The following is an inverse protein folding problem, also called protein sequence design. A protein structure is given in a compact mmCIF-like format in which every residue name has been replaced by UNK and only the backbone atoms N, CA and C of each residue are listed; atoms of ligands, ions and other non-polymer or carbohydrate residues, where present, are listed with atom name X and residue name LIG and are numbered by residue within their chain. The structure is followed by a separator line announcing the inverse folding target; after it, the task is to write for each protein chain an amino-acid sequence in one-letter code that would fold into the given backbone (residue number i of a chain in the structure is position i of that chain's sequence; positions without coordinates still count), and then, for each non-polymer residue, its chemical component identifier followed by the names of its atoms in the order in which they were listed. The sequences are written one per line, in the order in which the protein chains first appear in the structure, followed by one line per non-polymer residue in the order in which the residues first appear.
data_IF_582054381266
#
_entry.id   IF_582054381266
#
_cell.length_a   1.000
_cell.length_b   1.000
_cell.length_c   1.000
_cell.angle_alpha   90.00
_cell.angle_beta   90.00
_cell.angle_gamma   90.00
#
_symmetry.space_group_name_H-M   'P 1'
#
loop_
_entity.id
_entity.type
_entity.pdbx_description
1 polymer ?
#
# COMPACT_ATOMS: atom_id res chain seq x y z
N UNK A 1 8.29 -7.60 -23.90
CA UNK A 1 9.09 -6.04 -23.44
C UNK A 1 9.39 -6.24 -22.00
N UNK A 2 10.58 -5.84 -21.19
CA UNK A 2 10.84 -5.79 -20.20
C UNK A 2 9.02 -5.14 -19.09
N UNK A 3 8.99 -5.27 -17.81
CA UNK A 3 7.97 -4.93 -17.06
C UNK A 3 8.41 -4.17 -16.94
N UNK A 4 7.43 -2.37 -16.71
CA UNK A 4 8.30 -1.07 -16.43
C UNK A 4 7.36 -0.99 -14.91
N UNK A 5 8.30 -1.68 -14.08
CA UNK A 5 8.18 -1.80 -12.45
C UNK A 5 9.32 -1.10 -12.04
N UNK A 6 8.86 -0.40 -10.93
CA UNK A 6 9.86 0.19 -9.95
C UNK A 6 9.62 -0.29 -8.36
N UNK A 7 11.02 -0.85 -7.62
CA UNK A 7 11.12 -1.52 -6.83
C UNK A 7 10.62 -0.70 -5.13
N UNK A 8 9.55 -0.58 -4.70
CA UNK A 8 9.75 0.14 -3.26
C UNK A 8 9.91 0.04 -1.96
N UNK A 9 9.85 0.17 -0.95
CA UNK A 9 9.98 -0.22 -0.13
C UNK A 9 9.32 0.87 1.45
N UNK A 10 8.81 0.07 2.20
CA UNK A 10 8.02 0.43 3.29
C UNK A 10 9.28 1.18 4.59
N UNK A 11 9.40 2.24 4.68
CA UNK A 11 9.85 3.78 4.84
C UNK A 11 10.30 2.71 6.41
N UNK A 12 9.58 2.84 7.26
CA UNK A 12 9.24 2.25 8.61
C UNK A 12 10.09 0.79 9.15
N UNK A 13 9.81 -0.07 7.84
CA UNK A 13 10.95 -1.32 8.42
C UNK A 13 12.41 -0.89 7.64
N UNK A 14 12.52 -0.15 7.30
CA UNK A 14 14.36 0.01 6.60
C UNK A 14 14.82 0.17 8.16
N UNK A 15 16.36 -0.25 8.03
CA UNK A 15 17.27 0.09 9.44
C UNK A 15 17.71 1.62 9.36
N UNK A 16 17.94 2.60 10.62
CA UNK A 16 18.50 3.26 10.65
C UNK A 16 17.52 4.20 11.82
N UNK A 17 17.81 5.06 12.34
CA UNK A 17 17.47 6.11 13.37
C UNK A 17 16.66 7.01 12.82
N UNK A 18 17.26 8.00 11.45
CA UNK A 18 17.27 9.20 11.08
C UNK A 18 16.40 8.49 9.46
N UNK A 19 15.77 9.73 9.05
CA UNK A 19 14.80 9.67 7.31
C UNK A 19 16.34 9.35 6.49
N UNK A 20 17.73 10.33 7.12
CA UNK A 20 18.81 10.09 5.93
C UNK A 20 19.55 8.77 5.93
N UNK A 21 19.49 7.79 6.76
CA UNK A 21 20.44 6.91 7.43
C UNK A 21 19.31 5.79 6.89
N UNK A 22 18.08 5.48 6.89
CA UNK A 22 17.20 4.72 6.43
C UNK A 22 17.17 4.94 4.73
N UNK A 23 16.29 6.30 3.84
CA UNK A 23 16.99 6.01 2.83
C UNK A 23 17.95 6.00 2.46
N UNK A 24 19.27 6.18 2.66
CA UNK A 24 20.66 5.35 2.06
C UNK A 24 20.78 3.67 2.36
N UNK A 25 20.28 3.37 3.42
CA UNK A 25 20.22 1.74 3.65
C UNK A 25 19.24 1.46 2.51
N UNK A 26 18.09 2.14 1.96
CA UNK A 26 17.09 1.02 1.01
C UNK A 26 17.49 1.55 -0.82
N UNK A 27 18.69 2.85 -0.75
CA UNK A 27 18.96 2.84 -1.81
C UNK A 27 20.26 1.87 -2.08
N UNK A 28 21.03 1.97 -0.87
CA UNK A 28 21.96 0.54 -0.97
C UNK A 28 21.65 -1.01 -1.63
N UNK A 29 20.57 -1.17 -0.79
CA UNK A 29 19.94 -2.49 -1.45
C UNK A 29 18.89 -2.76 -2.28
N UNK A 30 19.27 -1.43 -3.72
CA UNK A 30 18.71 -1.86 -4.43
C UNK A 30 17.58 -1.31 -5.21
N UNK A 31 16.46 -0.51 -4.35
CA UNK A 31 15.48 0.01 -4.14
C UNK A 31 15.33 1.20 -5.17
N UNK A 32 14.44 1.34 -5.63
CA UNK A 32 14.04 2.71 -6.49
C UNK A 32 13.54 4.09 -5.90
N UNK A 33 12.82 3.29 -4.53
CA UNK A 33 11.91 4.58 -3.78
C UNK A 33 11.40 3.99 -2.43
N UNK A 34 10.69 4.63 -2.16
CA UNK A 34 9.84 4.50 -0.46
C UNK A 34 8.59 4.82 -0.55
N UNK A 35 7.65 4.21 0.26
CA UNK A 35 6.72 4.51 0.70
C UNK A 35 6.65 5.15 2.33
N UNK A 36 6.27 6.22 2.50
CA UNK A 36 6.65 6.63 3.76
C UNK A 36 5.21 7.02 4.29
N UNK A 37 5.06 7.33 6.10
CA UNK A 37 4.11 7.55 6.54
C UNK A 37 3.51 9.20 6.74
N UNK A 38 2.69 10.05 6.76
CA UNK A 38 2.25 10.91 6.62
C UNK A 38 2.64 11.80 7.75
N UNK A 39 2.86 13.18 7.81
CA UNK A 39 2.94 13.89 9.33
C UNK A 39 4.44 13.79 9.35
N UNK A 40 5.46 13.23 8.90
CA UNK A 40 6.76 13.82 9.16
C UNK A 40 7.75 15.10 8.99
N UNK A 41 8.87 15.19 9.70
CA UNK A 41 9.00 16.16 8.99
C UNK A 41 9.76 16.52 7.76
N UNK A 42 9.03 17.42 7.12
CA UNK A 42 8.77 17.80 5.70
C UNK A 42 10.52 17.66 5.23
N UNK A 43 11.40 18.86 6.03
CA UNK A 43 12.46 19.33 5.43
C UNK A 43 13.62 17.94 5.71
N UNK A 44 13.41 17.56 6.54
CA UNK A 44 14.39 16.32 6.93
C UNK A 44 14.30 15.06 5.35
N UNK A 45 13.05 15.01 5.54
CA UNK A 45 12.78 13.99 4.42
C UNK A 45 12.91 14.49 2.72
N UNK A 46 12.78 15.65 2.87
CA UNK A 46 13.43 15.99 1.23
C UNK A 46 14.40 16.43 1.20
N UNK A 47 15.40 16.93 2.34
CA UNK A 47 16.84 16.68 2.04
C UNK A 47 17.18 15.19 2.37
N UNK A 48 16.74 13.91 2.74
CA UNK A 48 16.99 12.56 3.03
C UNK A 48 16.86 12.19 1.58
N UNK A 49 15.44 12.38 0.75
CA UNK A 49 15.36 12.24 -0.38
C UNK A 49 16.21 12.73 -1.67
N UNK A 50 16.96 14.03 -1.47
CA UNK A 50 17.71 14.25 -2.44
C UNK A 50 18.89 14.28 -2.49
N UNK A 51 19.50 13.61 -1.21
CA UNK A 51 20.82 13.29 -1.18
C UNK A 51 20.77 11.85 -1.37
N UNK A 52 19.81 11.03 -1.14
CA UNK A 52 19.36 9.30 -1.84
C UNK A 52 19.45 9.39 -3.17
N UNK A 53 18.88 10.42 -3.83
CA UNK A 53 18.34 9.82 -4.69
C UNK A 53 17.15 8.70 -4.96
N UNK A 54 16.33 8.55 -3.87
CA UNK A 54 15.41 7.89 -3.75
C UNK A 54 13.90 8.56 -4.44
N UNK A 55 13.06 8.11 -4.76
CA UNK A 55 12.03 8.68 -5.24
C UNK A 55 10.69 8.55 -3.99
N UNK A 56 10.03 9.19 -3.52
CA UNK A 56 9.10 9.13 -2.60
C UNK A 56 7.39 8.22 -3.68
N UNK A 57 7.62 7.80 -3.10
CA UNK A 57 6.77 6.71 -4.51
C UNK A 57 4.76 7.22 -3.62
N UNK A 58 5.06 6.79 -2.71
CA UNK A 58 3.28 7.01 -2.44
C UNK A 58 3.80 7.56 -0.49
N UNK A 59 2.53 8.50 0.06
CA UNK A 59 2.33 8.50 1.67
C UNK A 59 1.65 8.08 1.98
N UNK A 60 2.00 7.08 3.34
CA UNK A 60 0.95 6.20 3.95
C UNK A 60 -0.17 7.37 4.74
N UNK A 61 -1.60 7.17 4.61
CA UNK A 61 -2.33 8.01 5.81
C UNK A 61 -3.24 6.59 6.37
N UNK A 62 -2.97 5.75 6.47
CA UNK A 62 -3.64 4.71 6.75
C UNK A 62 -4.29 5.08 8.77
N UNK A 63 -3.48 5.74 9.04
CA UNK A 63 -3.96 5.97 10.50
C UNK A 63 -4.50 6.89 10.68
N UNK A 64 -4.61 8.01 9.77
CA UNK A 64 -5.36 9.04 9.82
C UNK A 64 -7.21 8.78 9.39
N UNK A 65 -6.94 7.66 8.01
CA UNK A 65 -8.03 7.51 7.27
C UNK A 65 -9.13 6.63 7.71
N UNK A 66 -8.68 5.46 8.59
CA UNK A 66 -9.20 5.07 9.49
C UNK A 66 -10.55 5.17 10.14
N UNK A 67 -10.56 6.38 11.10
CA UNK A 67 -11.31 7.13 11.48
C UNK A 67 -12.64 7.55 10.60
N UNK A 68 -12.28 7.90 9.31
CA UNK A 68 -13.13 8.41 8.47
C UNK A 68 -14.91 7.91 8.12
N UNK A 69 -14.24 6.52 8.56
CA UNK A 69 -15.87 5.49 9.14
C UNK A 69 -16.77 5.45 9.99
N UNK A 70 -15.93 6.44 11.32
CA UNK A 70 -16.00 6.39 12.69
C UNK A 70 -17.60 6.95 12.82
N UNK A 71 -18.63 6.42 13.51
CA UNK A 71 -20.09 7.15 13.84
C UNK A 71 -19.74 8.29 14.47
N UNK A 72 -18.70 8.85 15.40
CA UNK A 72 -18.79 10.37 15.37
C UNK A 72 -18.30 11.13 14.31
N UNK A 73 -18.86 12.37 14.33
CA UNK A 73 -19.01 13.04 13.31
C UNK A 73 -17.66 13.99 13.63
N UNK A 74 -17.50 14.16 14.76
CA UNK A 74 -15.65 14.99 14.67
C UNK A 74 -14.42 14.32 14.85
N UNK A 75 -14.89 12.66 14.91
CA UNK A 75 -13.55 11.87 14.64
C UNK A 75 -13.12 11.48 13.09
N UNK A 76 -14.71 11.10 12.51
CA UNK A 76 -14.41 11.38 10.94
C UNK A 76 -14.22 12.92 10.50
N UNK A 77 -14.51 14.30 10.74
CA UNK A 77 -13.87 15.33 9.76
C UNK A 77 -12.51 14.94 10.79
N UNK A 78 -11.85 14.98 12.19
CA UNK A 78 -10.14 14.99 11.77
C UNK A 78 -9.46 14.10 11.09
N UNK A 79 -10.31 12.42 10.71
CA UNK A 79 -9.66 11.86 9.84
C UNK A 79 -9.51 12.42 8.59
N UNK A 80 -10.47 12.71 7.85
CA UNK A 80 -10.37 13.57 6.73
C UNK A 80 -9.24 14.61 6.71
N UNK A 81 -9.37 15.63 7.57
CA UNK A 81 -8.30 16.83 7.92
C UNK A 81 -6.77 16.07 7.91
N UNK A 82 -6.55 15.07 8.89
CA UNK A 82 -5.19 14.20 8.47
C UNK A 82 -5.19 13.90 6.79
N UNK A 83 -6.15 13.26 6.30
CA UNK A 83 -5.39 12.72 4.91
C UNK A 83 -5.16 13.97 4.21
N UNK A 84 -5.95 14.97 3.93
CA UNK A 84 -5.75 16.18 3.32
C UNK A 84 -4.63 16.63 3.34
N UNK A 85 -4.01 16.47 5.16
CA UNK A 85 -2.58 16.68 5.10
C UNK A 85 -1.73 15.49 4.20
N UNK A 86 -2.02 14.54 4.57
CA UNK A 86 -0.85 13.48 3.24
C UNK A 86 -1.03 14.01 2.03
N UNK A 87 -2.06 14.35 1.41
CA UNK A 87 -2.41 14.46 0.06
C UNK A 87 -1.02 15.55 0.33
N UNK A 88 -0.85 17.25 0.75
CA UNK A 88 -0.03 18.46 1.00
C UNK A 88 0.94 17.64 0.84
N UNK A 89 1.25 16.66 1.65
CA UNK A 89 2.84 16.19 2.00
C UNK A 89 3.67 15.26 0.98
N UNK A 90 2.55 14.51 0.28
CA UNK A 90 3.06 14.04 -0.88
C UNK A 90 2.97 14.95 -2.15
N UNK A 91 2.22 15.61 -2.50
CA UNK A 91 2.58 16.60 -3.32
C UNK A 91 3.67 17.28 -2.90
N UNK A 92 4.28 17.71 -1.83
CA UNK A 92 5.71 18.51 -1.65
C UNK A 92 6.67 17.50 -1.55
N UNK A 93 6.91 16.04 -1.31
CA UNK A 93 7.71 15.31 -1.85
C UNK A 93 7.62 14.92 -2.97
N UNK A 94 6.44 14.84 -3.84
CA UNK A 94 6.54 14.81 -5.32
C UNK A 94 6.24 13.14 -5.34
N UNK A 95 5.20 12.79 -4.32
CA UNK A 95 5.03 11.31 -4.60
C UNK A 95 3.63 11.55 -5.46
N UNK A 96 3.44 10.55 -5.93
CA UNK A 96 2.26 10.51 -6.67
C UNK A 96 0.95 10.19 -6.21
N UNK A 97 0.87 9.28 -4.95
CA UNK A 97 -0.16 8.80 -4.42
C UNK A 97 -0.30 8.84 -2.84
N UNK A 98 -1.36 8.64 -2.25
CA UNK A 98 -1.73 8.96 -1.03
C UNK A 98 -2.54 7.43 -0.69
N UNK A 99 -1.45 6.61 0.11
CA UNK A 99 -2.15 5.10 0.68
C UNK A 99 -3.50 5.84 1.63
N UNK A 100 -4.73 5.09 1.26
CA UNK A 100 -5.60 4.95 2.07
C UNK A 100 -6.76 4.15 2.70
N UNK A 101 -7.23 3.99 3.97
CA UNK A 101 -7.83 2.76 4.34
C UNK A 101 -9.04 3.32 5.23
N UNK A 102 -10.29 3.44 4.11
CA UNK A 102 -10.99 4.43 4.37
C UNK A 102 -12.38 4.03 5.44
N UNK A 103 -12.16 2.77 6.62
CA UNK A 103 -12.89 2.63 6.81
C UNK A 103 -12.37 1.50 7.72
N UNK A 104 -13.08 1.01 8.64
CA UNK A 104 -13.02 -0.46 9.16
C UNK A 104 -14.67 -0.81 9.84
N UNK A 105 -15.08 -1.91 10.08
CA UNK A 105 -15.89 -2.59 10.11
C UNK A 105 -15.79 -3.65 11.11
N UNK A 106 -16.95 -3.47 12.38
CA UNK A 106 -16.85 -4.26 13.27
C UNK A 106 -18.54 -4.74 14.09
N UNK A 107 -18.21 -4.98 15.18
CA UNK A 107 -19.63 -5.38 15.73
C UNK A 107 -20.71 -4.26 16.05
N UNK A 108 -19.67 -3.25 16.16
CA UNK A 108 -20.60 -1.95 16.66
C UNK A 108 -21.04 -1.07 15.91
N UNK A 109 -20.41 -1.21 14.35
CA UNK A 109 -20.39 -0.56 13.12
C UNK A 109 -21.03 -1.23 12.07
N UNK A 110 -22.24 -0.83 11.56
CA UNK A 110 -22.89 -1.24 10.46
C UNK A 110 -21.87 -1.28 8.96
N UNK A 111 -21.78 -2.73 8.39
CA UNK A 111 -20.77 -2.56 7.25
C UNK A 111 -21.92 -1.16 6.06
N UNK A 112 -23.18 -1.47 6.44
CA UNK A 112 -23.43 -0.30 5.12
C UNK A 112 -23.40 1.21 5.93
N UNK A 113 -23.27 1.59 7.45
CA UNK A 113 -23.04 2.90 7.43
C UNK A 113 -21.28 3.39 7.60
N UNK A 114 -20.53 1.95 7.73
CA UNK A 114 -19.14 2.41 7.13
C UNK A 114 -18.66 2.74 5.78
N UNK A 115 -19.58 1.87 4.48
CA UNK A 115 -19.43 1.80 3.16
C UNK A 115 -19.92 3.52 3.40
N UNK A 116 -21.11 4.02 3.50
CA UNK A 116 -22.03 5.13 3.30
C UNK A 116 -20.54 6.35 4.13
N UNK A 117 -20.25 6.28 5.43
CA UNK A 117 -19.24 7.42 5.75
C UNK A 117 -17.96 7.42 5.01
N UNK A 118 -17.51 5.92 4.69
CA UNK A 118 -16.02 5.98 4.09
C UNK A 118 -16.70 6.99 2.75
N UNK A 119 -17.32 6.83 1.82
CA UNK A 119 -17.68 7.55 0.54
C UNK A 119 -17.54 8.66 0.86
N UNK A 120 -18.89 9.20 1.68
CA UNK A 120 -18.80 10.56 2.15
C UNK A 120 -17.47 10.96 2.04
N UNK A 121 -16.70 10.59 3.10
CA UNK A 121 -15.21 10.90 3.50
C UNK A 121 -14.13 11.22 2.07
N UNK A 122 -14.06 9.90 1.49
CA UNK A 122 -13.41 9.97 0.09
C UNK A 122 -14.00 11.47 -0.75
N UNK A 123 -15.13 11.19 -0.89
CA UNK A 123 -15.61 12.47 -1.95
C UNK A 123 -15.10 13.63 -1.12
N UNK A 124 -14.91 14.12 -0.33
CA UNK A 124 -14.25 15.48 0.37
C UNK A 124 -12.67 15.50 -0.30
N UNK A 125 -12.18 14.22 0.19
CA UNK A 125 -11.27 14.45 -0.27
C UNK A 125 -10.14 14.33 -1.83
N UNK A 126 -11.57 14.33 -2.66
CA UNK A 126 -11.23 13.84 -4.25
C UNK A 126 -11.06 15.56 -4.85
N UNK A 127 -11.53 16.40 -4.28
CA UNK A 127 -10.93 17.93 -5.13
C UNK A 127 -9.68 18.64 -5.14
N UNK A 128 -9.50 18.28 -3.58
CA UNK A 128 -8.02 18.10 -2.93
C UNK A 128 -6.84 17.45 -4.01
N UNK A 129 -6.97 16.36 -3.89
CA UNK A 129 -6.52 15.38 -4.98
C UNK A 129 -6.46 15.18 -6.16
N UNK A 130 -7.55 15.85 -6.77
CA UNK A 130 -7.69 16.50 -8.26
C UNK A 130 -6.62 17.55 -8.26
N UNK A 131 -6.99 18.68 -7.47
CA UNK A 131 -6.14 20.09 -7.48
C UNK A 131 -4.31 19.86 -7.40
N UNK A 132 -3.97 18.97 -6.61
CA UNK A 132 -2.34 18.82 -6.46
C UNK A 132 -1.98 17.93 -7.60
N UNK A 133 -2.99 16.79 -8.07
CA UNK A 133 -2.59 15.49 -8.75
C UNK A 133 -1.97 14.38 -8.57
N UNK A 134 -2.66 14.10 -6.81
CA UNK A 134 -1.91 13.47 -5.81
C UNK A 134 -3.38 12.11 -6.42
N UNK A 135 -3.05 10.76 -6.18
CA UNK A 135 -4.05 9.47 -6.28
C UNK A 135 -4.05 8.89 -4.63
N UNK A 136 -5.49 9.28 -4.57
CA UNK A 136 -5.96 8.76 -3.37
C UNK A 136 -6.05 7.20 -3.91
N UNK A 137 -5.06 6.28 -3.17
CA UNK A 137 -5.19 4.85 -3.07
C UNK A 137 -5.99 4.26 -2.38
N UNK A 138 -7.05 3.38 -2.38
CA UNK A 138 -7.15 2.51 -1.36
C UNK A 138 -7.27 1.23 -1.38
N UNK A 139 -6.43 0.69 -0.01
CA UNK A 139 -5.53 0.03 0.64
C UNK A 139 -6.85 -1.67 0.91
N UNK A 140 -6.68 -2.70 0.16
CA UNK A 140 -7.33 -3.90 0.51
C UNK A 140 -6.58 -4.41 1.78
N UNK A 141 -7.04 -4.41 3.08
CA UNK A 141 -6.52 -4.96 4.47
C UNK A 141 -7.30 -5.63 5.16
N UNK A 142 -6.74 -6.15 6.19
CA UNK A 142 -8.17 -7.22 7.33
C UNK A 142 -8.52 -6.11 8.19
N UNK A 143 -9.40 -5.37 7.61
CA UNK A 143 -10.14 -4.69 8.67
C UNK A 143 -11.72 -4.88 8.55
N UNK A 144 -12.25 -6.13 8.18
CA UNK A 144 -13.69 -6.63 7.50
C UNK A 144 -13.94 -5.48 6.75
N UNK A 145 -13.68 -4.82 5.83
CA UNK A 145 -14.53 -3.91 4.97
C UNK A 145 -13.80 -3.87 3.37
N UNK A 146 -14.49 -4.12 2.77
CA UNK A 146 -13.82 -4.51 0.94
C UNK A 146 -13.84 -6.08 1.22
N UNK A 147 -14.50 -6.63 1.43
CA UNK A 147 -14.64 -8.25 1.67
C UNK A 147 -14.54 -9.00 -0.26
N UNK A 148 -14.46 -7.70 -1.25
CA UNK A 148 -14.41 -8.42 -2.47
C UNK A 148 -14.12 -7.72 -3.50
N UNK A 149 -13.33 -8.14 -4.71
CA UNK A 149 -12.65 -7.06 -5.83
C UNK A 149 -14.01 -6.74 -6.33
N UNK A 150 -15.04 -6.97 -6.80
CA UNK A 150 -16.11 -6.53 -7.31
C UNK A 150 -16.72 -5.09 -6.30
N UNK A 151 -16.68 -5.54 -5.15
CA UNK A 151 -17.48 -3.96 -4.28
C UNK A 151 -16.09 -3.30 -4.58
N UNK A 152 -14.79 -3.83 -4.03
CA UNK A 152 -13.76 -2.62 -4.27
C UNK A 152 -13.85 -1.95 -5.44
N UNK A 153 -13.78 -2.49 -6.95
CA UNK A 153 -14.46 -1.75 -7.73
C UNK A 153 -15.25 -0.98 -7.84
N UNK A 154 -16.80 -0.73 -7.62
CA UNK A 154 -17.82 -0.50 -7.57
C UNK A 154 -17.35 0.87 -6.52
N UNK A 155 -16.80 0.56 -5.61
CA UNK A 155 -16.55 2.10 -4.59
C UNK A 155 -15.63 2.70 -5.00
N UNK A 156 -14.62 2.17 -6.72
CA UNK A 156 -13.87 3.58 -6.89
C UNK A 156 -14.45 4.05 -8.10
N UNK A 157 -15.73 3.56 -8.37
CA UNK A 157 -16.30 4.04 -8.89
C UNK A 157 -17.21 4.51 -9.16
N UNK A 158 -17.77 5.09 -8.04
CA UNK A 158 -18.98 5.82 -6.95
C UNK A 158 -18.36 6.76 -7.09
N UNK A 159 -16.75 6.75 -6.70
CA UNK A 159 -16.01 8.31 -6.46
C UNK A 159 -15.82 9.31 -7.49
N UNK A 160 -16.09 8.36 -8.56
CA UNK A 160 -15.91 9.42 -10.31
C UNK A 160 -15.21 9.95 -10.79
N UNK A 161 -13.84 10.07 -10.16
CA UNK A 161 -12.82 10.50 -10.02
C UNK A 161 -11.60 9.98 -10.83
N UNK A 162 -10.66 10.12 -11.44
CA UNK A 162 -8.86 9.74 -11.87
C UNK A 162 -8.06 9.69 -10.95
N UNK A 163 -8.40 10.60 -10.04
CA UNK A 163 -7.60 11.04 -8.75
C UNK A 163 -7.77 9.82 -7.42
N UNK A 164 -8.52 9.00 -7.93
CA UNK A 164 -8.98 7.14 -7.22
C UNK A 164 -8.48 6.52 -7.67
N UNK A 165 -8.13 5.69 -7.21
CA UNK A 165 -7.23 4.12 -7.21
C UNK A 165 -7.48 3.19 -6.73
N UNK A 166 -6.84 1.83 -6.76
CA UNK A 166 -6.63 1.23 -5.92
C UNK A 166 -5.02 0.25 -5.40
N UNK A 167 -4.66 0.58 -4.60
CA UNK A 167 -3.47 0.21 -3.67
C UNK A 167 -3.88 -1.01 -3.77
N UNK A 168 -3.25 -2.28 -4.33
CA UNK A 168 -3.35 -3.16 -4.15
C UNK A 168 -2.56 -4.12 -3.00
N UNK A 169 -2.61 -4.71 -2.35
CA UNK A 169 -2.15 -5.54 -1.32
C UNK A 169 -2.00 -6.84 -1.64
N UNK A 170 -0.94 -7.94 -2.28
CA UNK A 170 -1.45 -8.86 -3.28
C UNK A 170 -1.45 -9.82 -1.85
N UNK A 171 -0.73 -10.10 -1.07
CA UNK A 171 -0.66 -10.96 0.04
C UNK A 171 -1.42 -10.76 1.06
N UNK A 172 -2.11 -10.04 1.45
CA UNK A 172 -3.79 -9.65 2.38
C UNK A 172 -5.02 -10.50 1.41
N UNK A 173 -4.93 -10.63 0.14
CA UNK A 173 -5.86 -11.24 -0.04
C UNK A 173 -5.86 -12.59 -0.41
N UNK A 174 -4.42 -13.12 0.08
CA UNK A 174 -3.96 -14.79 -0.43
C UNK A 174 -4.72 -15.44 0.43
N UNK A 175 -5.47 -14.98 1.96
CA UNK A 175 -5.90 -15.41 3.22
C UNK A 175 -7.52 -16.28 2.71
N UNK A 176 -8.09 -15.30 1.72
CA UNK A 176 -9.53 -15.30 1.66
C UNK A 176 -10.03 -15.57 0.15
N UNK A 177 -8.55 -15.51 -0.93
CA UNK A 177 -8.67 -15.57 -2.33
C UNK A 177 -7.74 -15.26 -2.80
N UNK A 178 -7.37 -15.38 -4.03
CA UNK A 178 -6.51 -15.47 -5.54
C UNK A 178 -5.78 -14.22 -6.00
N UNK A 179 -4.88 -13.14 -5.30
CA UNK A 179 -4.91 -11.85 -6.51
C UNK A 179 -5.12 -11.47 -7.45
N UNK A 180 -5.07 -12.99 -8.38
CA UNK A 180 -4.51 -12.72 -9.97
C UNK A 180 -6.07 -12.44 -10.48
N UNK A 181 -7.29 -12.80 -9.43
CA UNK A 181 -8.57 -12.83 -9.92
C UNK A 181 -8.98 -10.81 -9.27
N UNK A 182 -8.55 -10.79 -8.39
CA UNK A 182 -8.67 -9.39 -8.13
C UNK A 182 -8.13 -8.32 -9.10
N UNK A 183 -6.95 -8.60 -9.26
CA UNK A 183 -6.49 -8.04 -10.44
C UNK A 183 -7.20 -7.73 -11.78
N UNK A 184 -7.73 -8.73 -12.15
CA UNK A 184 -8.13 -8.88 -13.78
C UNK A 184 -9.48 -7.58 -13.06
N UNK A 185 -10.33 -8.19 -12.01
CA UNK A 185 -11.82 -7.42 -11.70
C UNK A 185 -11.17 -5.78 -11.95
N UNK A 186 -10.13 -5.50 -11.10
CA UNK A 186 -10.00 -4.05 -10.87
C UNK A 186 -9.37 -3.30 -11.64
N UNK A 187 -8.19 -4.14 -12.86
CA UNK A 187 -8.03 -3.94 -14.04
C UNK A 187 -7.09 -2.59 -13.87
N UNK A 188 -7.06 -1.48 -14.57
CA UNK A 188 -6.91 -0.38 -14.52
C UNK A 188 -7.53 0.86 -13.17
N UNK A 189 -7.76 0.38 -12.49
CA UNK A 189 -8.10 0.78 -11.22
C UNK A 189 -6.87 0.94 -9.89
N UNK A 190 -5.72 -0.29 -9.98
CA UNK A 190 -4.94 -0.31 -9.82
C UNK A 190 -3.80 0.83 -10.32
N UNK A 191 -3.69 1.81 -8.87
CA UNK A 191 -2.87 2.53 -9.36
C UNK A 191 -1.26 2.29 -8.52
N UNK A 192 -1.17 1.21 -7.37
CA UNK A 192 0.18 0.75 -6.80
C UNK A 192 -0.25 -0.72 -6.01
N UNK A 193 0.90 -1.22 -5.90
CA UNK A 193 0.79 -2.86 -5.06
C UNK A 193 1.77 -2.42 -4.23
N UNK A 194 1.03 -3.41 -3.25
CA UNK A 194 1.81 -3.61 -2.14
C UNK A 194 2.87 -5.63 -2.41
N UNK A 195 3.54 -5.47 -2.42
CA UNK A 195 4.15 -7.04 -2.46
C UNK A 195 4.80 -7.96 -1.29
N UNK A 196 3.72 -8.50 -0.56
CA UNK A 196 3.78 -9.00 0.89
C UNK A 196 3.61 -10.71 0.15
N UNK A 197 4.22 -11.50 0.97
CA UNK A 197 3.74 -13.09 1.11
C UNK A 197 3.27 -13.97 2.19
N UNK A 198 2.57 -14.35 1.99
CA UNK A 198 1.30 -14.89 2.80
C UNK A 198 1.53 -16.99 2.97
N UNK A 199 1.42 -17.58 3.85
CA UNK A 199 1.29 -19.19 4.02
C UNK A 199 -0.06 -19.65 4.43
N UNK A 200 -0.83 -20.37 3.75
CA UNK A 200 -2.13 -20.67 4.00
C UNK A 200 -1.89 -22.16 4.96
N UNK A 201 -0.83 -22.85 4.76
CA UNK A 201 0.01 -23.92 5.71
C UNK A 201 -0.13 -23.07 7.22
N UNK A 202 1.04 -22.27 7.05
CA UNK A 202 1.05 -21.38 8.68
C UNK A 202 -0.48 -20.58 9.46
N UNK A 203 -1.24 -20.26 8.72
CA UNK A 203 -2.57 -20.00 8.68
C UNK A 203 -3.25 -20.94 9.49
N UNK A 204 -2.89 -22.39 8.74
CA UNK A 204 -3.70 -23.35 9.41
C UNK A 204 -3.21 -23.86 10.57
N UNK A 205 -2.08 -24.02 10.79
CA UNK A 205 -1.50 -24.46 11.84
C UNK A 205 -1.35 -23.66 12.96
N UNK A 206 -1.16 -22.28 12.63
CA UNK A 206 -0.72 -21.02 14.12
C UNK A 206 -1.87 -20.27 13.90
N UNK A 207 -2.62 -19.87 12.85
CA UNK A 207 -3.81 -18.88 12.99
C UNK A 207 -3.22 -17.89 11.54
N UNK A 208 -4.43 -16.75 11.99
CA UNK A 208 -4.01 -16.20 10.89
C UNK A 208 -3.12 -14.86 10.50
N UNK A 209 -2.48 -14.25 11.42
CA UNK A 209 -1.32 -13.77 11.45
C UNK A 209 -0.18 -14.41 11.22
N UNK A 210 -0.17 -15.87 11.83
CA UNK A 210 1.16 -16.36 11.55
C UNK A 210 1.69 -16.62 9.49
N UNK A 211 0.63 -16.67 9.14
CA UNK A 211 0.67 -17.13 7.37
C UNK A 211 1.65 -15.51 7.37
N UNK A 212 2.32 -14.64 7.39
CA UNK A 212 2.56 -13.41 7.41
C UNK A 212 4.18 -13.62 7.67
N UNK A 213 4.80 -14.84 8.39
CA UNK A 213 5.53 -15.70 8.89
C UNK A 213 6.41 -15.85 7.83
N UNK A 214 6.66 -15.56 6.29
CA UNK A 214 6.67 -16.55 5.30
C UNK A 214 7.51 -16.06 4.94
N UNK A 215 8.51 -16.60 4.12
CA UNK A 215 9.96 -15.58 2.98
C UNK A 215 9.41 -15.80 1.46
N UNK A 216 9.78 -14.44 0.98
CA UNK A 216 9.13 -14.70 -0.32
C UNK A 216 9.61 -15.93 -1.17
N UNK A 217 8.46 -16.15 -2.12
CA UNK A 217 8.64 -17.18 -2.87
C UNK A 217 8.62 -18.72 -2.41
N UNK A 218 8.44 -18.75 -1.08
CA UNK A 218 7.66 -19.44 0.16
C UNK A 218 6.81 -19.82 0.41
N UNK A 219 5.72 -18.98 -0.04
CA UNK A 219 4.49 -18.85 0.15
C UNK A 219 3.32 -19.20 -0.73
N UNK A 220 2.29 -18.78 -0.37
CA UNK A 220 0.96 -19.80 -1.68
C UNK A 220 0.77 -18.08 -2.40
N UNK A 221 1.25 -17.27 -2.79
CA UNK A 221 1.42 -16.30 -3.92
C UNK A 221 1.43 -16.66 -4.78
N UNK A 222 0.79 -17.09 -5.69
CA UNK A 222 1.21 -17.75 -7.05
C UNK A 222 1.93 -16.56 -8.35
N UNK A 223 3.12 -16.45 -7.88
CA UNK A 223 3.87 -14.80 -8.33
C UNK A 223 3.84 -14.94 -10.20
N UNK A 224 4.01 -16.04 -11.05
CA UNK A 224 3.59 -16.29 -12.00
C UNK A 224 2.11 -15.55 -12.37
N UNK A 225 1.39 -16.39 -12.03
CA UNK A 225 -0.13 -15.73 -12.37
C UNK A 225 -0.52 -14.55 -11.86
N UNK A 226 0.10 -14.17 -10.88
CA UNK A 226 0.28 -12.25 -10.67
C UNK A 226 0.96 -11.80 -11.63
N UNK A 227 1.89 -12.04 -11.79
CA UNK A 227 2.11 -11.16 -13.20
C UNK A 227 2.29 -11.16 -14.03
N UNK A 228 1.23 -12.52 -14.27
CA UNK A 228 0.99 -12.53 -16.04
C UNK A 228 -0.74 -11.89 -16.05
N UNK A 229 -1.46 -11.47 -14.71
CA UNK A 229 -2.53 -10.66 -14.64
C UNK A 229 -2.31 -9.52 -14.83
N UNK A 230 -1.34 -8.78 -14.25
CA UNK A 230 -0.81 -7.02 -14.51
C UNK A 230 -0.35 -7.24 -15.77
N UNK A 231 0.09 -7.43 -16.33
CA UNK A 231 0.52 -7.78 -17.62
C UNK A 231 -0.75 -7.70 -18.85
N UNK A 232 -1.73 -8.94 -18.49
CA UNK A 232 -3.41 -8.26 -19.08
C UNK A 232 -4.00 -7.11 -18.99
N UNK A 233 -3.43 -6.62 -17.77
CA UNK A 233 -4.10 -5.33 -17.55
C UNK A 233 -3.48 -4.01 -17.77
N UNK A 234 -1.93 -4.40 -18.09
CA UNK A 234 -1.15 -3.09 -18.60
C UNK A 234 -0.46 -2.45 -17.49
N UNK A 235 -0.45 -3.29 -16.42
CA UNK A 235 -0.06 -2.31 -15.16
C UNK A 235 1.05 -1.79 -15.35
N UNK A 236 1.57 -0.94 -15.19
CA UNK A 236 2.85 -0.25 -14.87
C UNK A 236 3.13 0.72 -13.60
N UNK A 237 4.46 0.70 -12.78
CA UNK A 237 4.81 1.37 -11.76
C UNK A 237 5.05 1.12 -10.52
N UNK A 238 4.58 1.26 -9.45
CA UNK A 238 5.27 0.78 -7.94
C UNK A 238 4.75 -0.86 -8.09
N UNK A 239 5.74 -1.23 -7.45
CA UNK A 239 5.76 -2.98 -6.92
C UNK A 239 6.60 -2.27 -5.06
N UNK A 240 5.82 -1.96 -4.49
CA UNK A 240 6.63 -1.42 -2.99
C UNK A 240 6.27 -2.88 -1.74
N UNK A 241 7.43 -2.99 -1.74
CA UNK A 241 7.27 -4.31 -0.11
C UNK A 241 6.57 -3.49 0.93
N UNK A 242 6.02 -4.22 1.68
CA UNK A 242 5.29 -3.57 2.79
C UNK A 242 4.83 -4.95 4.10
N UNK A 243 5.22 -5.10 5.21
CA UNK A 243 6.72 -5.52 5.57
C UNK A 243 6.91 -6.78 5.60
N UNK A 244 8.09 -7.48 4.89
CA UNK A 244 8.65 -8.34 4.70
C UNK A 244 9.16 -9.16 6.22
N UNK A 245 8.45 -10.26 6.20
CA UNK A 245 9.36 -11.09 7.47
C UNK A 245 10.90 -11.35 7.30
N UNK A 246 10.83 -11.13 8.90
CA UNK A 246 12.46 -10.88 9.30
C UNK A 246 12.71 -12.34 9.46
N UNK A 247 13.65 -13.04 8.93
CA UNK A 247 13.91 -14.12 10.02
C UNK A 247 14.85 -13.94 10.96
N UNK A 248 15.03 -14.79 12.41
CA UNK A 248 15.72 -14.37 13.52
C UNK A 248 17.25 -14.45 13.06
N UNK A 249 17.76 -13.83 13.61
CA UNK A 249 19.47 -13.72 13.29
C UNK A 249 19.99 -12.87 12.39
N UNK A 250 19.50 -12.72 10.99
CA UNK A 250 19.90 -11.60 9.86
C UNK A 250 19.95 -10.24 10.30
N UNK A 251 20.83 -9.56 9.71
CA UNK A 251 21.22 -7.90 9.97
C UNK A 251 20.74 -7.73 8.89
N UNK A 252 19.66 -6.53 9.54
CA UNK A 252 19.12 -5.63 8.96
C UNK A 252 19.35 -4.98 7.63
N UNK A 253 20.42 -4.46 7.20
CA UNK A 253 20.71 -4.55 5.87
C UNK A 253 21.00 -5.21 5.01
N UNK A 254 21.58 -6.04 5.30
CA UNK A 254 21.66 -7.94 4.58
C UNK A 254 20.34 -8.76 4.32
N UNK A 255 19.51 -8.08 5.19
CA UNK A 255 17.91 -8.41 4.98
C UNK A 255 17.07 -7.46 4.03
N UNK A 256 17.56 -6.56 3.97
CA UNK A 256 17.06 -5.66 2.77
C UNK A 256 17.56 -5.81 1.39
N UNK A 257 19.02 -6.27 1.75
CA UNK A 257 19.55 -6.40 -0.10
C UNK A 257 18.72 -8.27 -0.09
N UNK A 258 18.26 -9.13 0.83
CA UNK A 258 18.02 -10.67 0.12
C UNK A 258 16.78 -10.04 -0.13
N UNK A 259 15.72 -9.04 0.47
CA UNK A 259 14.47 -8.97 -0.05
C UNK A 259 14.05 -8.11 -1.31
N UNK A 260 15.14 -7.28 -1.91
CA UNK A 260 15.73 -7.15 -3.12
C UNK A 260 15.87 -8.07 -3.91
N UNK A 261 16.60 -8.41 -3.61
CA UNK A 261 16.94 -9.61 -5.38
C UNK A 261 15.66 -10.78 -5.12
N UNK A 262 14.82 -11.01 -4.11
CA UNK A 262 13.64 -11.53 -4.41
C UNK A 262 12.12 -10.84 -5.27
N UNK A 263 12.79 -10.15 -4.84
CA UNK A 263 11.74 -8.99 -4.91
C UNK A 263 11.99 -8.78 -6.92
N UNK A 264 13.29 -8.81 -7.65
CA UNK A 264 13.48 -8.95 -8.50
C UNK A 264 13.32 -9.91 -9.33
N UNK A 265 13.31 -12.14 -8.80
CA UNK A 265 12.51 -12.71 -9.18
C UNK A 265 11.17 -12.58 -9.55
N UNK A 266 10.48 -12.00 -8.38
CA UNK A 266 8.83 -11.88 -8.53
C UNK A 266 8.72 -11.13 -9.21
N UNK A 267 9.34 -9.88 -9.57
CA UNK A 267 8.56 -9.28 -11.06
C UNK A 267 9.22 -10.13 -12.39
N UNK A 268 10.41 -11.15 -12.41
CA UNK A 268 10.85 -11.92 -13.24
C UNK A 268 9.66 -12.92 -14.13
N UNK A 269 8.74 -13.21 -12.63
CA UNK A 269 7.99 -14.21 -12.79
C UNK A 269 7.33 -14.04 -14.13
#
# INVERSE_FOLDING_TARGET
MPRELKKGFWYASAPGKTAMEKLKAIKAAGFDGVELPSHQNQDEVIRARDESGLTIATVSCGLYSRPMSSPDAATRAAGIEGVKQGIRDAKRYGATSVLVIPGVVDEKQPYADTYAYALAGMKQLVPLAEELGVILGIENVWNHFFLSPLEAARFVDELGSKAVGWHFDIGNVVYLGWPEQWIRILGKRICKLHIKEYSRKKLNEKGQRAGFAVEFLEGDCDWPAVMKALDEIGYKGWATVDPAWTPPGVEPAERLKQISEKLDKILAA
#
